data_IF_902163350640
#
_entry.id   IF_902163350640
#
_cell.length_a   1.000
_cell.length_b   1.000
_cell.length_c   1.000
_cell.angle_alpha   90.00
_cell.angle_beta   90.00
_cell.angle_gamma   90.00
#
_symmetry.space_group_name_H-M   'P 1'
#
loop_
_entity.id
_entity.type
_entity.pdbx_description
1 polymer ?
#
# COMPACT_ATOMS: atom_id res chain seq x y z
N UNK A 1 -21.98 -13.09 81.78
CA UNK A 1 -20.50 -13.45 81.03
C UNK A 1 -20.84 -14.40 79.53
N UNK A 2 -20.79 -15.87 79.57
CA UNK A 2 -21.01 -16.58 78.96
C UNK A 2 -21.99 -16.44 77.52
N UNK A 3 -22.81 -15.23 77.31
CA UNK A 3 -23.73 -14.93 76.18
C UNK A 3 -22.75 -14.33 75.46
N UNK A 4 -22.34 -13.28 76.38
CA UNK A 4 -21.54 -12.41 75.07
C UNK A 4 -20.02 -12.95 74.44
N UNK A 5 -19.71 -13.96 74.62
CA UNK A 5 -18.75 -15.25 74.18
C UNK A 5 -19.45 -16.16 73.12
N UNK A 6 -20.55 -16.40 73.03
CA UNK A 6 -21.27 -17.13 72.35
C UNK A 6 -21.29 -16.27 70.40
N UNK A 7 -21.87 -14.46 71.17
CA UNK A 7 -22.18 -14.38 70.13
C UNK A 7 -20.93 -13.74 69.36
N UNK A 8 -19.77 -12.89 70.27
CA UNK A 8 -18.80 -12.58 69.44
C UNK A 8 -18.37 -13.92 68.85
N UNK A 9 -18.34 -15.20 69.09
CA UNK A 9 -17.47 -16.56 68.02
C UNK A 9 -18.24 -16.70 67.13
N UNK A 10 -19.56 -16.46 66.94
CA UNK A 10 -20.65 -16.56 65.46
C UNK A 10 -20.32 -15.43 64.96
N UNK A 11 -20.03 -14.52 64.91
CA UNK A 11 -19.61 -13.25 64.66
C UNK A 11 -18.15 -13.43 63.45
N UNK A 12 -17.34 -13.94 64.54
CA UNK A 12 -15.88 -14.10 63.59
C UNK A 12 -16.46 -15.07 62.72
N UNK A 13 -16.63 -16.53 63.41
CA UNK A 13 -17.41 -17.53 62.28
C UNK A 13 -18.19 -16.83 60.96
N UNK A 14 -18.95 -15.92 60.79
CA UNK A 14 -19.92 -15.26 59.88
C UNK A 14 -18.83 -14.68 58.93
N UNK A 15 -17.95 -14.15 59.58
CA UNK A 15 -17.36 -13.24 59.11
C UNK A 15 -15.95 -14.14 57.77
N UNK A 16 -15.70 -15.14 58.71
CA UNK A 16 -14.52 -15.77 58.27
C UNK A 16 -14.64 -16.51 56.85
N UNK A 17 -16.23 -16.89 57.08
CA UNK A 17 -16.97 -17.26 56.29
C UNK A 17 -17.41 -16.81 54.39
N UNK A 18 -17.16 -15.40 55.08
CA UNK A 18 -17.80 -14.33 54.32
C UNK A 18 -16.46 -14.38 53.18
N UNK A 19 -15.30 -13.50 54.08
CA UNK A 19 -13.75 -13.67 53.54
C UNK A 19 -13.33 -14.67 52.88
N UNK A 20 -13.81 -15.71 53.03
CA UNK A 20 -13.12 -17.09 51.96
C UNK A 20 -14.36 -17.07 50.84
N UNK A 21 -15.92 -16.59 51.46
CA UNK A 21 -16.42 -16.62 50.06
C UNK A 21 -16.17 -15.92 49.34
N UNK A 22 -15.96 -14.05 49.20
CA UNK A 22 -15.42 -13.19 48.64
C UNK A 22 -14.12 -13.61 48.08
N UNK A 23 -12.85 -14.05 48.48
CA UNK A 23 -12.08 -14.83 47.81
C UNK A 23 -11.98 -15.76 46.85
N UNK A 24 -12.98 -16.88 47.15
CA UNK A 24 -13.34 -17.83 45.81
C UNK A 24 -14.04 -16.62 44.63
N UNK A 25 -15.31 -16.15 45.35
CA UNK A 25 -15.58 -15.38 44.03
C UNK A 25 -14.37 -14.23 43.19
N UNK A 26 -13.60 -13.81 43.87
CA UNK A 26 -13.05 -13.39 43.27
C UNK A 26 -12.04 -13.90 42.29
N UNK A 27 -11.35 -15.03 42.51
CA UNK A 27 -10.68 -15.71 42.44
C UNK A 27 -11.33 -16.90 41.03
N UNK A 28 -12.72 -16.76 41.08
CA UNK A 28 -13.62 -17.55 39.75
C UNK A 28 -13.77 -16.59 38.72
N UNK A 29 -13.64 -14.84 39.71
CA UNK A 29 -13.64 -13.82 38.08
C UNK A 29 -12.53 -13.98 37.50
N UNK A 30 -11.34 -13.73 38.17
CA UNK A 30 -9.91 -14.01 37.66
C UNK A 30 -9.40 -15.42 36.48
N UNK A 31 -9.57 -16.20 37.15
CA UNK A 31 -9.65 -17.11 36.20
C UNK A 31 -10.68 -17.14 34.55
N UNK A 32 -12.32 -16.51 34.78
CA UNK A 32 -12.97 -16.53 33.68
C UNK A 32 -12.31 -15.28 32.88
N UNK A 33 -12.07 -14.50 33.17
CA UNK A 33 -11.45 -13.16 32.68
C UNK A 33 -10.10 -14.13 31.87
N UNK A 34 -9.30 -14.11 32.30
CA UNK A 34 -8.28 -14.70 31.47
C UNK A 34 -8.08 -15.57 30.67
N UNK A 35 -9.24 -16.70 30.85
CA UNK A 35 -10.41 -17.70 29.72
C UNK A 35 -10.75 -16.68 28.72
N UNK A 36 -11.37 -15.71 29.03
CA UNK A 36 -11.73 -14.90 27.73
C UNK A 36 -10.92 -13.89 26.91
N UNK A 37 -9.90 -13.53 27.34
CA UNK A 37 -8.35 -12.79 26.96
C UNK A 37 -8.42 -13.54 26.20
N UNK A 38 -7.54 -14.96 26.56
CA UNK A 38 -6.90 -15.82 25.87
C UNK A 38 -7.76 -15.93 24.91
N UNK A 39 -8.89 -16.63 24.75
CA UNK A 39 -10.16 -16.84 23.74
C UNK A 39 -9.88 -15.61 22.74
N UNK A 40 -10.07 -14.31 23.06
CA UNK A 40 -10.43 -13.13 22.29
C UNK A 40 -9.35 -13.27 21.31
N UNK A 41 -7.92 -13.41 22.08
CA UNK A 41 -6.28 -12.83 21.58
C UNK A 41 -6.65 -14.72 20.32
N UNK A 42 -6.91 -15.73 20.23
CA UNK A 42 -7.05 -17.03 19.70
C UNK A 42 -7.87 -16.41 18.38
N UNK A 43 -9.22 -16.19 18.59
CA UNK A 43 -9.51 -15.38 17.93
C UNK A 43 -9.78 -14.33 16.96
N UNK A 44 -8.81 -13.32 17.32
CA UNK A 44 -7.93 -12.21 16.56
C UNK A 44 -6.80 -12.69 16.17
N UNK A 45 -6.46 -13.71 16.19
CA UNK A 45 -5.46 -13.97 15.15
C UNK A 45 -5.88 -14.60 13.87
N UNK A 46 -6.32 -15.46 14.75
CA UNK A 46 -7.42 -16.44 13.65
C UNK A 46 -8.63 -15.67 12.31
N UNK A 47 -8.97 -14.70 12.85
CA UNK A 47 -9.19 -13.85 11.93
C UNK A 47 -8.62 -12.83 11.16
N UNK A 48 -7.76 -12.55 12.02
CA UNK A 48 -6.63 -11.53 10.97
C UNK A 48 -5.61 -12.79 9.79
N UNK A 49 -5.50 -14.10 10.20
CA UNK A 49 -5.11 -14.86 8.88
C UNK A 49 -5.96 -15.38 8.15
N UNK A 50 -7.41 -15.69 8.48
CA UNK A 50 -8.42 -14.99 7.23
C UNK A 50 -8.27 -14.07 6.68
N UNK A 51 -8.64 -13.24 7.12
CA UNK A 51 -8.58 -11.99 6.33
C UNK A 51 -7.09 -11.92 5.54
N UNK A 52 -6.11 -12.01 6.08
CA UNK A 52 -5.16 -12.04 4.68
C UNK A 52 -5.13 -12.84 3.83
N UNK A 53 -5.47 -14.44 4.11
CA UNK A 53 -5.63 -15.62 2.76
C UNK A 53 -7.16 -14.51 2.30
N UNK A 54 -8.14 -14.25 2.60
CA UNK A 54 -8.87 -13.75 1.34
C UNK A 54 -8.45 -12.25 0.83
N UNK A 55 -7.23 -11.36 1.23
CA UNK A 55 -6.83 -10.42 0.84
C UNK A 55 -5.98 -10.77 -0.28
N UNK A 56 -5.28 -12.05 -0.21
CA UNK A 56 -4.27 -12.50 -1.49
C UNK A 56 -4.80 -13.04 -2.42
N UNK A 57 -6.33 -13.75 -2.33
CA UNK A 57 -7.26 -14.07 -2.96
C UNK A 57 -8.24 -12.67 -3.70
N UNK A 58 -7.83 -11.91 -3.03
CA UNK A 58 -8.56 -11.11 -3.62
C UNK A 58 -7.58 -9.97 -5.09
N UNK A 59 -7.64 -9.86 -6.02
CA UNK A 59 -7.25 -9.20 -7.48
C UNK A 59 -6.91 -7.65 -7.09
N UNK A 60 -7.96 -7.08 -6.06
CA UNK A 60 -8.43 -5.72 -5.96
C UNK A 60 -7.22 -4.95 -4.73
N UNK A 61 -6.79 -3.86 -4.53
CA UNK A 61 -6.47 -3.17 -3.31
C UNK A 61 -7.85 -2.63 -2.56
N UNK A 62 -7.62 -2.56 -1.30
CA UNK A 62 -9.38 -3.10 -0.77
C UNK A 62 -9.42 -1.33 -0.48
N UNK A 63 -8.37 -0.63 -0.50
CA UNK A 63 -8.58 1.05 -0.44
C UNK A 63 -8.74 1.87 -2.04
N UNK A 64 -8.25 1.49 -2.47
CA UNK A 64 -8.49 2.03 -4.22
C UNK A 64 -9.31 1.31 -5.09
N UNK A 65 -9.68 0.56 -5.09
CA UNK A 65 -10.14 -0.64 -5.74
C UNK A 65 -9.08 -0.33 -7.18
N UNK A 66 -7.85 -0.36 -7.14
CA UNK A 66 -7.04 -0.72 -8.21
C UNK A 66 -6.29 -2.08 -8.00
N UNK A 67 -5.75 -2.63 -8.98
CA UNK A 67 -5.26 -4.22 -8.94
C UNK A 67 -4.16 -3.84 -7.84
N UNK A 68 -4.03 -4.70 -6.85
CA UNK A 68 -3.16 -4.88 -5.82
C UNK A 68 -1.41 -5.34 -6.19
N UNK A 69 -0.59 -5.51 -5.21
CA UNK A 69 0.55 -5.49 -5.44
C UNK A 69 0.72 -7.25 -6.25
N UNK A 70 -0.19 -8.07 -5.25
CA UNK A 70 0.02 -9.68 -6.38
C UNK A 70 -0.11 -10.04 -7.51
N UNK A 71 -1.56 -9.47 -7.87
CA UNK A 71 -2.09 -8.85 -8.99
C UNK A 71 -1.30 -7.93 -10.28
N UNK A 72 -0.51 -7.13 -10.07
CA UNK A 72 0.61 -6.28 -10.53
C UNK A 72 1.63 -7.49 -10.90
N UNK A 73 2.37 -7.80 -9.80
CA UNK A 73 3.58 -8.85 -10.83
C UNK A 73 2.92 -10.08 -11.23
N UNK A 74 1.82 -10.15 -11.14
CA UNK A 74 1.66 -11.42 -12.05
C UNK A 74 1.16 -11.32 -13.27
N UNK A 75 0.72 -10.08 -13.51
CA UNK A 75 0.07 -8.85 -14.68
C UNK A 75 1.58 -8.82 -15.39
N UNK A 76 2.03 -8.46 -14.70
CA UNK A 76 3.99 -8.11 -15.61
C UNK A 76 4.34 -8.69 -16.29
N UNK A 77 4.15 -10.39 -15.16
CA UNK A 77 5.02 -10.92 -16.22
C UNK A 77 4.71 -11.59 -16.59
N UNK A 78 2.97 -12.02 -16.91
CA UNK A 78 2.42 -12.06 -17.84
C UNK A 78 2.34 -11.62 -19.54
N UNK A 79 2.58 -10.41 -19.50
CA UNK A 79 2.77 -8.83 -20.50
C UNK A 79 4.54 -9.18 -20.71
N UNK A 80 5.19 -9.18 -19.83
CA UNK A 80 6.69 -9.32 -20.28
C UNK A 80 6.79 -10.82 -21.27
N UNK A 81 6.52 -11.93 -21.16
CA UNK A 81 6.25 -13.13 -21.77
C UNK A 81 5.78 -13.16 -22.78
N UNK A 82 4.89 -11.78 -23.05
CA UNK A 82 4.10 -11.72 -24.12
C UNK A 82 4.78 -11.23 -24.95
N UNK A 83 5.53 -9.74 -24.47
CA UNK A 83 6.21 -8.99 -25.01
C UNK A 83 7.16 -9.62 -26.15
N UNK A 84 8.12 -10.19 -25.55
CA UNK A 84 9.25 -11.01 -25.33
C UNK A 84 9.03 -11.99 -26.60
N UNK A 85 7.72 -12.71 -26.98
CA UNK A 85 7.48 -13.57 -27.62
C UNK A 85 6.78 -12.89 -29.43
N UNK A 86 6.36 -11.33 -29.08
CA UNK A 86 5.43 -10.73 -29.88
C UNK A 86 6.73 -9.99 -30.59
N UNK A 87 7.90 -9.35 -29.69
CA UNK A 87 8.88 -8.21 -30.31
C UNK A 87 7.88 -6.98 -29.84
N UNK A 88 7.34 -6.79 -28.97
CA UNK A 88 6.69 -5.85 -28.62
C UNK A 88 7.16 -5.32 -27.45
N UNK A 89 7.12 -3.72 -27.64
CA UNK A 89 7.42 -2.73 -26.72
C UNK A 89 6.52 -2.96 -25.02
N UNK A 90 7.35 -2.97 -24.33
CA UNK A 90 6.59 -2.78 -22.66
C UNK A 90 6.89 -2.09 -21.66
N UNK A 91 5.78 -1.09 -21.24
CA UNK A 91 6.19 -0.10 -20.57
C UNK A 91 5.82 -0.10 -19.16
N UNK A 92 6.57 0.25 -17.88
CA UNK A 92 6.13 0.52 -16.69
C UNK A 92 6.16 1.87 -16.03
N UNK A 93 5.14 2.33 -15.43
CA UNK A 93 5.00 3.79 -14.77
C UNK A 93 5.23 3.65 -13.61
N UNK A 94 5.71 4.15 -12.42
CA UNK A 94 5.32 4.07 -11.23
C UNK A 94 4.78 5.45 -10.78
N UNK A 95 4.22 5.75 -9.72
CA UNK A 95 3.51 7.04 -9.32
C UNK A 95 3.81 7.06 -7.95
N UNK A 96 4.30 8.00 -7.34
CA UNK A 96 4.41 8.47 -5.55
C UNK A 96 3.94 9.83 -5.66
N UNK A 97 2.96 9.61 -4.43
CA UNK A 97 2.22 10.74 -4.27
C UNK A 97 3.19 11.97 -3.30
N UNK A 98 3.59 12.66 -4.32
CA UNK A 98 4.52 13.75 -2.85
C UNK A 98 4.33 14.11 -1.79
N UNK A 99 5.23 14.30 -0.95
CA UNK A 99 4.47 14.41 0.58
C UNK A 99 3.84 14.40 1.55
N UNK A 100 3.40 12.99 0.84
CA UNK A 100 1.92 12.38 1.84
C UNK A 100 1.72 11.93 2.89
N UNK A 101 3.42 11.78 3.70
CA UNK A 101 3.87 11.63 4.69
C UNK A 101 3.24 12.63 5.78
N UNK A 102 3.71 13.95 5.00
CA UNK A 102 3.57 15.37 5.78
C UNK A 102 1.95 15.91 5.60
N UNK A 103 1.37 15.07 4.67
CA UNK A 103 -0.21 15.04 4.64
C UNK A 103 -0.70 14.62 5.72
N UNK A 104 -0.56 13.29 5.95
CA UNK A 104 -1.05 12.34 6.91
C UNK A 104 -0.83 12.92 7.96
N UNK A 105 0.63 13.35 8.42
CA UNK A 105 0.61 14.42 9.52
C UNK A 105 -0.19 15.41 9.92
N UNK A 106 -0.82 16.08 9.14
CA UNK A 106 -1.55 17.08 9.46
C UNK A 106 -3.21 16.70 9.48
N UNK A 107 -3.10 16.00 8.07
CA UNK A 107 -5.30 15.96 7.94
C UNK A 107 -5.24 14.77 8.67
N UNK A 108 -4.46 14.08 9.02
CA UNK A 108 -4.59 12.30 9.60
C UNK A 108 -5.29 11.25 8.51
N UNK A 109 -5.08 9.99 8.65
CA UNK A 109 -4.34 9.23 7.95
C UNK A 109 -6.31 8.77 6.89
N UNK A 110 -7.23 9.16 7.75
CA UNK A 110 -8.19 9.05 7.17
C UNK A 110 -8.47 10.18 5.84
N UNK A 111 -8.07 11.21 5.73
CA UNK A 111 -7.81 12.33 4.75
C UNK A 111 -6.46 11.80 3.74
N UNK A 112 -5.63 11.17 3.85
CA UNK A 112 -5.01 10.69 3.21
C UNK A 112 -5.72 9.50 2.59
N UNK A 113 -6.20 8.41 2.98
CA UNK A 113 -7.17 7.31 2.81
C UNK A 113 -8.29 8.02 1.52
N UNK A 114 -8.46 9.16 1.40
CA UNK A 114 -9.61 9.47 0.56
C UNK A 114 -8.67 9.64 -0.65
N UNK A 115 -7.63 11.05 -0.13
CA UNK A 115 -6.54 11.28 -1.59
C UNK A 115 -6.12 9.85 -2.01
N UNK A 116 -6.33 8.75 -1.78
CA UNK A 116 -5.50 7.79 -2.23
C UNK A 116 -6.10 6.57 -3.19
N UNK A 117 -7.50 6.92 -2.98
CA UNK A 117 -8.57 6.77 -3.33
C UNK A 117 -9.13 7.44 -4.92
N UNK A 118 -8.92 8.80 -4.58
CA UNK A 118 -9.00 9.66 -5.64
C UNK A 118 -7.80 9.96 -6.54
N UNK A 119 -6.54 9.53 -6.65
CA UNK A 119 -5.78 9.20 -7.26
C UNK A 119 -6.11 8.15 -8.13
N UNK A 120 -6.28 6.76 -7.00
CA UNK A 120 -6.81 5.55 -7.85
C UNK A 120 -7.58 5.82 -8.83
N UNK A 121 -8.92 6.58 -8.81
CA UNK A 121 -9.68 6.45 -9.87
C UNK A 121 -8.92 7.68 -11.07
N UNK A 122 -8.74 8.43 -10.46
CA UNK A 122 -7.96 8.94 -11.59
C UNK A 122 -6.99 8.46 -12.36
N UNK A 123 -6.40 7.43 -12.03
CA UNK A 123 -5.56 6.47 -12.48
C UNK A 123 -6.28 6.06 -13.68
N UNK A 124 -7.00 5.32 -12.84
CA UNK A 124 -8.17 4.49 -13.82
C UNK A 124 -8.54 5.34 -15.10
N UNK A 125 -9.00 6.45 -14.74
CA UNK A 125 -9.42 6.93 -16.11
C UNK A 125 -8.44 7.37 -16.93
N UNK A 126 -7.02 7.53 -16.66
CA UNK A 126 -6.39 8.31 -17.59
C UNK A 126 -5.91 6.93 -18.41
N UNK A 127 -5.46 5.21 -17.70
CA UNK A 127 -4.97 4.17 -18.67
C UNK A 127 -6.51 3.78 -18.55
N UNK A 128 -7.26 3.88 -19.15
CA UNK A 128 -8.07 3.12 -18.98
C UNK A 128 -8.57 1.82 -20.48
N UNK A 129 -7.35 1.99 -21.26
CA UNK A 129 -7.26 0.63 -22.20
C UNK A 129 -7.59 -0.87 -22.04
N UNK A 130 -8.32 -1.88 -22.21
CA UNK A 130 -8.01 -3.52 -22.45
C UNK A 130 -6.65 -3.49 -22.36
N UNK A 131 -5.81 -4.15 -21.45
CA UNK A 131 -4.90 -4.80 -21.73
C UNK A 131 -3.41 -4.02 -21.09
N UNK A 132 -3.78 -2.69 -20.50
CA UNK A 132 -3.13 -2.11 -19.72
C UNK A 132 -3.45 -2.49 -18.00
N UNK A 133 -2.61 -1.86 -16.87
CA UNK A 133 -3.07 -2.53 -15.89
C UNK A 133 -2.65 -1.14 -14.96
N UNK A 134 -3.82 -0.83 -13.81
CA UNK A 134 -3.27 0.22 -12.80
C UNK A 134 -3.45 -0.75 -11.47
N UNK A 135 -2.47 -0.61 -10.53
CA UNK A 135 -2.28 -0.85 -9.65
C UNK A 135 -1.80 0.05 -8.36
N UNK A 136 -2.11 -0.16 -7.47
CA UNK A 136 -1.36 0.02 -5.87
C UNK A 136 0.10 -0.80 -5.60
N UNK A 137 1.12 -0.35 -5.39
CA UNK A 137 2.18 -0.96 -5.43
C UNK A 137 2.79 -1.42 -3.91
N UNK A 138 2.24 -0.18 -3.29
CA UNK A 138 2.84 0.01 -1.87
C UNK A 138 2.25 1.26 -1.18
N UNK A 139 1.28 1.10 -0.15
CA UNK A 139 1.38 2.68 0.54
C UNK A 139 0.36 3.88 0.12
N UNK A 140 1.63 4.76 -0.49
CA UNK A 140 1.12 5.89 -1.74
C UNK A 140 1.83 6.01 -3.20
N UNK A 141 2.49 4.81 -3.31
CA UNK A 141 3.23 3.88 -4.56
C UNK A 141 1.60 3.42 -5.66
N UNK A 142 1.84 3.91 -6.49
CA UNK A 142 0.81 3.12 -7.72
C UNK A 142 2.10 2.61 -8.87
N UNK A 143 1.58 1.73 -9.70
CA UNK A 143 2.48 1.39 -10.84
C UNK A 143 1.11 1.07 -11.98
N UNK A 144 1.43 1.17 -13.19
CA UNK A 144 1.36 0.74 -14.48
C UNK A 144 1.57 0.33 -15.26
N UNK A 145 0.94 -0.87 -15.70
CA UNK A 145 1.78 -1.49 -17.15
C UNK A 145 1.03 -1.09 -18.16
N UNK A 146 1.94 -0.92 -18.99
CA UNK A 146 1.39 -0.28 -20.63
C UNK A 146 1.77 -2.04 -21.73
N UNK A 147 0.67 -2.18 -21.75
CA UNK A 147 1.34 -3.09 -22.83
C UNK A 147 1.77 -2.50 -24.38
N UNK A 148 2.38 -3.10 -25.12
CA UNK A 148 2.48 -2.48 -26.27
C UNK A 148 2.86 -1.33 -26.47
N UNK A 149 2.93 -0.47 -25.35
CA UNK A 149 3.63 0.77 -25.32
C UNK A 149 4.93 1.13 -25.21
N UNK A 150 5.52 1.92 -26.46
CA UNK A 150 7.11 2.37 -26.16
C UNK A 150 7.37 3.54 -25.33
N UNK A 151 8.49 4.01 -25.44
CA UNK A 151 9.32 4.59 -24.41
C UNK A 151 8.58 6.26 -24.79
N UNK A 152 8.64 7.37 -25.95
CA UNK A 152 7.78 8.12 -26.01
C UNK A 152 6.47 8.17 -25.78
N UNK A 153 5.43 6.66 -25.87
CA UNK A 153 3.99 6.63 -26.07
C UNK A 153 4.23 6.62 -24.42
N UNK A 154 4.69 5.81 -23.57
CA UNK A 154 4.63 5.95 -22.05
C UNK A 154 5.24 6.97 -21.41
N UNK A 155 6.06 8.00 -22.03
CA UNK A 155 6.22 9.00 -21.20
C UNK A 155 4.97 10.38 -21.41
N UNK A 156 4.53 10.38 -22.67
CA UNK A 156 3.07 11.22 -22.77
C UNK A 156 2.02 10.57 -21.83
N UNK A 157 1.85 9.21 -21.41
CA UNK A 157 0.78 8.86 -20.51
C UNK A 157 1.54 9.38 -19.21
N UNK A 158 2.45 9.25 -18.47
CA UNK A 158 2.89 9.77 -17.55
C UNK A 158 2.95 11.06 -17.08
N UNK A 159 3.34 11.90 -18.38
CA UNK A 159 2.37 13.34 -18.33
C UNK A 159 1.62 13.85 -18.16
N UNK A 160 0.31 12.82 -18.64
CA UNK A 160 -0.85 13.48 -18.69
C UNK A 160 -1.61 12.49 -16.47
N UNK A 161 -0.73 11.48 -16.47
CA UNK A 161 -1.08 10.98 -15.38
C UNK A 161 -0.60 12.25 -14.18
N UNK A 162 0.39 12.94 -14.30
CA UNK A 162 1.33 13.43 -13.31
C UNK A 162 0.14 15.22 -13.45
N UNK A 163 -0.21 15.23 -15.02
CA UNK A 163 -1.33 16.77 -14.81
C UNK A 163 -2.33 16.36 -14.49
N UNK A 164 -3.15 15.10 -14.64
CA UNK A 164 -4.62 14.59 -14.17
C UNK A 164 -4.58 14.97 -12.47
N UNK A 165 -3.44 14.26 -12.22
CA UNK A 165 -3.33 14.26 -10.26
C UNK A 165 -2.90 15.77 -10.02
N UNK A 166 -2.50 16.59 -10.36
CA UNK A 166 -2.12 17.75 -9.96
C UNK A 166 -3.88 18.92 -10.49
N UNK A 167 -4.62 18.40 -11.19
CA UNK A 167 -5.95 18.73 -11.53
C UNK A 167 -6.96 18.25 -10.82
N UNK A 168 -6.65 17.37 -9.77
CA UNK A 168 -7.54 16.83 -8.98
C UNK A 168 -7.89 18.08 -7.69
N UNK A 169 -6.83 19.06 -8.23
CA UNK A 169 -6.25 20.37 -6.47
C UNK A 169 -7.06 20.16 -5.70
N UNK A 170 -6.74 19.00 -4.65
CA UNK A 170 -6.48 18.33 -3.54
C UNK A 170 -5.53 19.33 -2.64
N UNK A 171 -6.09 19.70 -1.67
CA UNK A 171 -5.15 20.53 -0.60
C UNK A 171 -3.86 19.90 -0.19
N UNK A 172 -2.45 20.69 -0.26
CA UNK A 172 -0.95 20.06 0.05
C UNK A 172 -0.99 20.61 1.49
N UNK A 173 -0.04 19.14 2.44
CA UNK A 173 0.59 19.78 3.64
C UNK A 173 1.25 21.13 3.54
N UNK A 174 1.16 21.76 4.20
CA UNK A 174 2.06 22.97 4.79
C UNK A 174 3.14 23.15 4.38
N UNK A 175 3.89 22.39 4.62
CA UNK A 175 5.00 21.36 4.23
C UNK A 175 5.26 21.64 2.88
N UNK A 176 4.77 21.48 1.90
CA UNK A 176 5.11 21.24 0.64
C UNK A 176 5.01 22.11 -0.24
N UNK A 177 5.93 22.29 -1.39
CA UNK A 177 6.24 23.30 -2.13
C UNK A 177 4.98 24.25 -3.10
N UNK A 178 3.93 23.35 -3.03
CA UNK A 178 2.86 23.54 -3.70
C UNK A 178 1.32 23.58 -2.86
N UNK A 179 0.40 24.16 -3.05
CA UNK A 179 -1.11 24.38 -2.44
C UNK A 179 -1.73 22.97 -2.31
N UNK A 180 -1.44 22.35 -3.86
CA UNK A 180 -1.97 21.39 -4.27
C UNK A 180 -1.34 20.34 -4.01
N UNK A 181 -1.67 18.49 -3.89
CA UNK A 181 -1.33 17.30 -4.12
C UNK A 181 -0.71 17.23 -5.66
N UNK A 182 0.45 16.66 -5.70
CA UNK A 182 1.60 16.53 -6.94
C UNK A 182 1.71 15.02 -6.87
N UNK A 183 2.37 14.93 -8.04
CA UNK A 183 3.12 13.13 -8.00
C UNK A 183 4.30 13.18 -8.94
N UNK A 184 5.28 12.47 -8.06
CA UNK A 184 6.78 12.33 -8.92
C UNK A 184 6.22 10.88 -9.71
N UNK A 185 6.35 11.07 -11.09
CA UNK A 185 6.39 9.92 -12.01
C UNK A 185 7.56 9.69 -12.38
N UNK A 186 7.67 7.86 -12.77
CA UNK A 186 8.80 7.84 -13.73
C UNK A 186 8.46 6.81 -14.62
N UNK A 187 8.70 7.00 -15.64
CA UNK A 187 8.96 5.28 -16.36
C UNK A 187 9.94 4.61 -17.43
N UNK A 188 9.83 3.47 -17.35
CA UNK A 188 10.95 2.62 -18.45
C UNK A 188 9.89 1.80 -18.98
N UNK A 189 10.90 1.32 -20.24
CA UNK A 189 10.95 0.83 -21.11
C UNK A 189 11.07 -0.31 -21.85
N UNK A 190 11.38 -1.71 -22.04
CA UNK A 190 11.89 -2.15 -22.54
C UNK A 190 10.99 -3.05 -23.87
N UNK A 191 12.11 -3.29 -24.77
CA UNK A 191 11.52 -4.68 -25.89
C UNK A 191 12.19 -5.64 -25.42
N UNK A 192 11.38 -6.69 -24.95
CA UNK A 192 12.40 -8.19 -24.50
C UNK A 192 12.91 -8.97 -25.70
N UNK A 193 13.75 -9.28 -25.65
CA UNK A 193 14.02 -10.26 -26.81
C UNK A 193 14.85 -11.47 -26.29
N UNK A 194 14.20 -12.91 -27.03
CA UNK A 194 14.76 -14.37 -26.72
C UNK A 194 16.17 -14.55 -25.84
N UNK A 195 16.86 -13.74 -26.57
CA UNK A 195 18.66 -13.75 -26.20
C UNK A 195 18.73 -12.62 -24.99
N UNK A 196 18.21 -11.45 -25.04
CA UNK A 196 18.07 -10.65 -23.80
C UNK A 196 18.57 -11.08 -22.05
N UNK A 197 19.41 -10.78 -21.65
CA UNK A 197 19.44 -11.02 -20.08
C UNK A 197 18.82 -10.31 -19.22
N UNK A 198 17.65 -9.53 -19.86
CA UNK A 198 17.28 -8.39 -18.92
C UNK A 198 15.65 -9.09 -18.48
N UNK A 199 15.21 -9.05 -17.69
CA UNK A 199 14.11 -9.79 -16.78
C UNK A 199 13.03 -8.63 -16.91
N UNK A 200 11.87 -9.13 -16.25
CA UNK A 200 10.50 -8.08 -16.07
C UNK A 200 11.06 -7.22 -14.78
N UNK A 201 11.81 -7.56 -13.61
CA UNK A 201 12.61 -7.23 -12.39
C UNK A 201 13.48 -5.57 -13.07
N UNK A 202 14.11 -5.77 -13.83
CA UNK A 202 15.00 -4.76 -14.46
C UNK A 202 14.09 -3.72 -14.83
N UNK A 203 13.41 -3.76 -15.57
CA UNK A 203 11.94 -2.68 -15.73
C UNK A 203 11.49 -1.92 -14.46
N UNK A 204 11.10 -2.94 -13.47
CA UNK A 204 11.00 -2.29 -12.07
C UNK A 204 11.76 -1.52 -11.15
N UNK A 205 13.24 -2.01 -11.51
CA UNK A 205 14.61 -1.69 -10.48
C UNK A 205 14.68 0.09 -11.35
N UNK A 206 14.68 0.06 -12.70
CA UNK A 206 15.09 1.18 -13.80
C UNK A 206 13.40 2.28 -13.04
N UNK A 207 12.88 2.18 -13.17
CA UNK A 207 11.49 3.05 -12.78
C UNK A 207 11.84 3.71 -11.61
N UNK A 208 11.89 2.50 -10.58
CA UNK A 208 12.02 2.77 -9.30
C UNK A 208 13.21 3.77 -8.86
N UNK A 209 14.49 3.84 -9.77
CA UNK A 209 15.77 4.75 -9.76
C UNK A 209 15.21 5.88 -10.28
N UNK A 210 14.54 5.75 -11.30
CA UNK A 210 13.91 7.11 -11.66
C UNK A 210 12.85 7.75 -11.03
N UNK A 211 11.94 7.18 -10.25
CA UNK A 211 11.32 7.89 -9.13
C UNK A 211 11.47 8.40 -7.93
N UNK A 212 12.92 7.98 -7.61
CA UNK A 212 14.05 8.34 -6.26
C UNK A 212 14.07 9.55 -7.06
N UNK A 213 15.14 9.78 -8.28
CA UNK A 213 15.68 11.01 -8.41
C UNK A 213 14.39 11.69 -8.48
N UNK A 214 13.24 11.81 -9.12
CA UNK A 214 12.42 12.52 -9.22
C UNK A 214 11.86 13.03 -8.06
N UNK A 215 11.63 12.25 -7.05
CA UNK A 215 11.41 12.69 -5.76
C UNK A 215 12.32 13.98 -5.58
N UNK A 216 13.71 13.26 -5.08
CA UNK A 216 14.83 14.38 -4.79
C UNK A 216 15.35 15.02 -5.60
N UNK A 217 14.62 15.74 -6.67
CA UNK A 217 14.94 16.86 -7.66
C UNK A 217 13.65 17.95 -6.85
N UNK A 218 13.10 17.52 -6.20
CA UNK A 218 11.52 18.39 -5.55
C UNK A 218 10.22 17.92 -6.12
N UNK A 219 10.08 16.76 -6.79
CA UNK A 219 8.61 16.13 -7.04
C UNK A 219 7.90 16.69 -8.11
N UNK A 220 6.63 16.62 -8.60
CA UNK A 220 5.92 16.73 -9.64
C UNK A 220 6.73 17.23 -10.75
N UNK A 221 7.36 16.10 -11.42
CA UNK A 221 8.06 15.42 -12.41
C UNK A 221 7.62 14.10 -12.77
N UNK A 222 8.15 14.47 -14.14
CA UNK A 222 8.18 12.90 -14.79
C UNK A 222 9.94 12.98 -15.45
N UNK A 223 10.27 11.61 -15.17
CA UNK A 223 11.67 10.76 -15.02
C UNK A 223 11.32 9.94 -15.99
N UNK A 224 12.44 9.74 -16.93
CA UNK A 224 12.13 8.03 -18.33
C UNK A 224 14.08 7.48 -17.96
N UNK A 225 13.71 6.16 -17.49
CA UNK A 225 14.66 5.10 -17.69
C UNK A 225 14.35 4.67 -18.70
N UNK A 226 15.28 4.54 -19.63
CA UNK A 226 15.25 3.20 -20.59
C UNK A 226 16.69 2.43 -20.39
N UNK A 227 15.81 1.26 -20.41
CA UNK A 227 16.10 -0.32 -21.01
C UNK A 227 17.20 -0.50 -21.37
N UNK A 228 18.69 -0.26 -21.97
CA UNK A 228 19.48 -0.03 -23.16
C UNK A 228 19.41 -1.34 -24.13
N UNK A 229 19.45 -1.44 -25.27
CA UNK A 229 19.67 -3.15 -25.95
C UNK A 229 21.09 -4.05 -24.89
N UNK A 230 22.04 -3.28 -24.74
CA UNK A 230 23.48 -3.43 -23.97
C UNK A 230 24.00 -2.96 -23.21
N UNK A 231 23.91 -2.85 -22.36
CA UNK A 231 24.46 -1.45 -20.85
C UNK A 231 23.39 -1.57 -19.69
N UNK A 232 24.33 -0.88 -18.63
CA UNK A 232 23.43 -0.37 -17.51
C UNK A 232 22.37 0.40 -17.98
N UNK A 233 20.88 1.00 -17.64
CA UNK A 233 20.01 1.63 -17.98
C UNK A 233 20.66 2.77 -17.88
N UNK A 234 20.69 3.67 -19.13
CA UNK A 234 20.93 4.96 -19.15
C UNK A 234 19.65 5.98 -18.86
N UNK A 235 20.05 6.94 -17.68
CA UNK A 235 19.00 7.85 -17.35
C UNK A 235 19.03 8.62 -18.18
N UNK A 236 18.14 8.86 -19.15
CA UNK A 236 17.27 9.84 -19.85
C UNK A 236 17.06 10.79 -19.16
N UNK A 237 17.75 11.90 -18.51
CA UNK A 237 16.87 12.95 -17.93
C UNK A 237 16.29 13.96 -19.12
N UNK A 238 15.14 14.16 -19.25
CA UNK A 238 14.58 15.39 -20.43
C UNK A 238 14.31 16.32 -19.55
N UNK A 239 14.97 17.24 -19.37
CA UNK A 239 14.80 18.80 -18.56
C UNK A 239 14.11 19.27 -19.71
N UNK A 240 12.84 19.20 -19.38
CA UNK A 240 11.55 20.57 -19.60
C UNK A 240 11.98 21.36 -18.53
#
# INVERSE_FOLDING_TARGET
MEIEWGFAAALIGALSTFSVWVYLSRRRLYVRTAEIEKALELRTTELESARLQLQRLSTEDPLTAVANHEQFLEFLEREWRRARRDGLPLSLIFVDVDHFRAFNRQFGRKAGDEVLKQVGRCLATVVGRPGDLVARYHRDEFALVLASTDGPGSFKIAEQVRSAIRDLNLPAAKEAPQDFVTASVATSTAVPQRESAWEELDLIKAARHALREARAAGGNRVLRANLGLVGPPELVVTRR
#
